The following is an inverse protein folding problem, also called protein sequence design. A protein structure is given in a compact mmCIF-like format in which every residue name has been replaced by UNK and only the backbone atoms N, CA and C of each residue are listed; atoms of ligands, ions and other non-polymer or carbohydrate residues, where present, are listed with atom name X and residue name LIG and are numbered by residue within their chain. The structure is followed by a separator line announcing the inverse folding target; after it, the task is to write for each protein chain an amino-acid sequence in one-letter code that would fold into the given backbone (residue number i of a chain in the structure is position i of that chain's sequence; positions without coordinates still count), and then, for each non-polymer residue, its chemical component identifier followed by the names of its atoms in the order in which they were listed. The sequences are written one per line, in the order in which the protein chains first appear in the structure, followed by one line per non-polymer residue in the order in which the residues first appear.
data_IF_890824560929
#
_entry.id   IF_890824560929
#
_cell.length_a   1.000
_cell.length_b   1.000
_cell.length_c   1.000
_cell.angle_alpha   90.00
_cell.angle_beta   90.00
_cell.angle_gamma   90.00
#
_symmetry.space_group_name_H-M   'P 1'
#
loop_
_entity.id
_entity.type
_entity.pdbx_description
1 polymer ?
#
# COMPACT_ATOMS: atom_id res chain seq x y z
N UNK A 1 13.29 -9.60 0.78
CA UNK A 1 11.88 -9.02 0.70
C UNK A 1 11.42 -7.72 0.22
N UNK A 2 11.37 -7.41 -0.75
CA UNK A 2 11.55 -5.75 -0.92
C UNK A 2 10.10 -5.33 -0.26
N UNK A 3 9.20 -5.84 0.08
CA UNK A 3 8.17 -5.13 0.61
C UNK A 3 7.16 -6.52 1.23
N UNK A 4 6.72 -6.18 2.20
CA UNK A 4 6.13 -7.32 3.30
C UNK A 4 4.64 -6.99 3.62
N UNK A 5 3.23 -7.62 3.34
CA UNK A 5 1.84 -7.38 3.48
C UNK A 5 1.72 -8.13 4.58
N UNK A 6 0.45 -7.62 6.08
CA UNK A 6 0.40 -7.92 6.49
C UNK A 6 -0.80 -9.07 6.33
N UNK A 7 -1.10 -9.85 7.06
CA UNK A 7 -2.58 -10.87 6.89
C UNK A 7 -4.13 -9.90 7.09
N UNK A 8 -3.51 -8.76 8.11
CA UNK A 8 -4.71 -7.97 7.56
C UNK A 8 -4.92 -7.45 6.32
N UNK A 9 -3.96 -6.67 5.92
CA UNK A 9 -4.39 -5.63 4.96
C UNK A 9 -4.60 -6.80 3.78
N UNK A 10 -4.08 -7.96 3.65
CA UNK A 10 -4.26 -8.96 2.69
C UNK A 10 -5.82 -9.58 2.65
N UNK A 11 -6.89 -9.48 3.61
CA UNK A 11 -7.88 -9.58 4.30
C UNK A 11 -9.14 -8.36 3.75
N UNK A 12 -8.74 -7.25 4.24
CA UNK A 12 -9.08 -6.43 3.59
C UNK A 12 -9.29 -5.65 2.31
N UNK A 13 -7.94 -6.17 1.14
CA UNK A 13 -7.86 -5.95 -0.04
C UNK A 13 -8.54 -7.06 -0.86
N UNK A 14 -9.13 -8.19 -0.72
CA UNK A 14 -9.54 -8.90 -0.85
C UNK A 14 -11.44 -8.95 -0.52
N UNK A 15 -11.63 -8.14 0.43
CA UNK A 15 -13.03 -7.69 1.25
C UNK A 15 -13.30 -6.67 -0.59
N UNK A 16 -12.31 -5.64 -0.21
CA UNK A 16 -12.68 -4.67 -1.09
C UNK A 16 -12.81 -5.50 -2.77
N UNK A 17 -12.10 -6.10 -3.18
CA UNK A 17 -11.86 -6.29 -4.98
C UNK A 17 -12.94 -7.33 -4.78
N UNK A 18 -13.78 -8.23 -3.79
CA UNK A 18 -15.31 -9.08 -3.77
C UNK A 18 -16.19 -7.56 -4.05
N UNK A 19 -16.33 -6.72 -3.32
CA UNK A 19 -17.43 -5.81 -2.87
C UNK A 19 -17.61 -5.14 -4.88
N UNK A 20 -15.89 -4.86 -5.17
CA UNK A 20 -15.94 -4.14 -6.19
C UNK A 20 -15.82 -5.37 -7.77
N UNK A 21 -16.16 -6.82 -7.53
CA UNK A 21 -16.72 -7.03 -8.33
C UNK A 21 -17.93 -7.79 -8.13
N UNK A 22 -18.54 -7.51 -6.95
CA UNK A 22 -20.09 -7.27 -6.69
C UNK A 22 -21.02 -5.93 -7.55
N UNK A 23 -20.17 -5.10 -6.99
CA UNK A 23 -20.72 -3.75 -7.71
C UNK A 23 -20.87 -3.74 -9.47
N UNK A 24 -19.95 -4.69 -10.02
CA UNK A 24 -19.52 -5.04 -11.74
C UNK A 24 -18.97 -3.76 -12.22
N UNK A 25 -18.25 -3.26 -10.82
CA UNK A 25 -16.84 -2.44 -11.65
C UNK A 25 -15.76 -3.09 -11.97
N UNK A 26 -15.27 -4.32 -11.46
CA UNK A 26 -14.69 -5.49 -11.86
C UNK A 26 -14.92 -6.43 -12.31
N UNK A 27 -14.49 -6.72 -13.65
CA UNK A 27 -14.18 -8.20 -14.19
C UNK A 27 -14.26 -9.22 -13.51
N UNK A 28 -14.10 -10.61 -13.68
CA UNK A 28 -13.44 -11.51 -13.29
C UNK A 28 -12.08 -11.95 -13.87
N UNK A 29 -11.47 -10.36 -14.11
CA UNK A 29 -9.97 -10.61 -14.07
C UNK A 29 -9.01 -10.62 -12.76
N UNK A 30 -7.39 -11.03 -12.90
CA UNK A 30 -6.94 -11.18 -11.86
C UNK A 30 -6.81 -9.41 -11.68
N UNK A 31 -6.54 -9.37 -10.19
CA UNK A 31 -6.60 -7.67 -9.67
C UNK A 31 -5.17 -7.77 -9.27
N UNK A 32 -4.52 -6.66 -9.21
CA UNK A 32 -3.10 -6.18 -8.82
C UNK A 32 -3.22 -5.26 -8.22
N UNK A 33 -2.69 -4.78 -6.65
CA UNK A 33 -2.70 -4.50 -5.63
C UNK A 33 -1.13 -3.32 -6.41
N UNK A 34 -0.93 -2.25 -6.93
CA UNK A 34 -0.62 -1.26 -6.86
C UNK A 34 -0.01 -0.54 -6.01
N UNK A 35 1.26 -0.47 -5.78
CA UNK A 35 2.04 0.43 -5.04
C UNK A 35 2.59 1.70 -5.49
N UNK A 36 2.18 2.78 -5.04
CA UNK A 36 2.63 3.56 -5.47
C UNK A 36 3.32 5.07 -4.63
N UNK A 37 4.21 5.37 -4.48
CA UNK A 37 4.76 6.42 -3.46
C UNK A 37 4.34 7.62 -4.08
N UNK A 38 3.16 8.73 -3.67
CA UNK A 38 2.69 9.45 -3.48
C UNK A 38 3.58 11.13 -2.78
N UNK A 39 4.49 11.86 -3.43
CA UNK A 39 5.22 12.96 -2.62
C UNK A 39 3.59 13.71 -1.36
N UNK A 40 3.83 13.63 -0.49
CA UNK A 40 2.79 14.36 0.17
C UNK A 40 3.68 15.56 0.94
N UNK A 41 2.90 16.72 0.48
CA UNK A 41 3.86 17.92 1.03
C UNK A 41 4.05 18.19 2.51
N UNK A 42 5.18 18.83 2.91
CA UNK A 42 5.81 19.13 4.11
C UNK A 42 5.80 18.22 5.39
N UNK A 43 5.30 17.11 5.60
CA UNK A 43 4.60 16.15 6.84
C UNK A 43 4.93 14.57 6.39
N UNK A 44 5.13 14.06 5.18
CA UNK A 44 5.72 12.87 4.92
C UNK A 44 4.96 12.23 3.16
N UNK A 45 5.84 11.13 2.99
CA UNK A 45 6.02 10.56 1.76
C UNK A 45 4.54 9.50 2.09
N UNK A 46 3.41 9.83 0.73
CA UNK A 46 2.51 8.91 1.21
C UNK A 46 2.18 7.65 0.26
N UNK A 47 1.74 6.76 0.61
CA UNK A 47 1.54 5.26 -0.32
C UNK A 47 0.27 5.13 -0.60
N UNK A 48 0.22 5.26 -2.03
CA UNK A 48 -1.07 4.80 -2.68
C UNK A 48 -1.55 4.03 -3.20
N UNK A 49 -2.12 2.76 -2.60
CA UNK A 49 -2.67 1.30 -3.45
C UNK A 49 -3.74 1.86 -4.06
N UNK A 50 -3.66 0.86 -5.58
CA UNK A 50 -4.81 1.42 -6.45
C UNK A 50 -4.49 -0.02 -6.81
N UNK A 51 -5.84 -0.01 -7.22
CA UNK A 51 -6.59 -1.85 -7.77
C UNK A 51 -6.47 -1.67 -9.22
N UNK A 52 -5.70 -2.35 -10.06
CA UNK A 52 -5.48 -2.92 -11.52
C UNK A 52 -5.66 -3.91 -12.13
N UNK A 53 -6.14 -4.56 -13.04
CA UNK A 53 -6.08 -5.43 -13.96
C UNK A 53 -5.18 -5.59 -14.94
N UNK A 54 -4.06 -4.65 -14.65
CA UNK A 54 -2.90 -4.92 -15.99
C UNK A 54 -1.96 -4.36 -15.23
N UNK A 55 -0.91 -5.32 -15.41
CA UNK A 55 0.63 -5.17 -14.97
C UNK A 55 1.66 -5.28 -15.91
N UNK A 56 2.81 -4.63 -15.62
CA UNK A 56 4.10 -4.74 -17.22
C UNK A 56 5.23 -5.21 -15.88
N UNK A 57 5.17 -6.70 -16.45
CA UNK A 57 6.77 -6.85 -16.11
C UNK A 57 7.66 -6.61 -16.75
N UNK A 58 7.94 -5.40 -17.64
CA UNK A 58 9.03 -4.72 -17.83
C UNK A 58 9.41 -3.15 -16.78
N UNK A 59 8.41 -3.34 -16.37
CA UNK A 59 8.41 -1.53 -15.62
C UNK A 59 8.22 -1.75 -14.09
N UNK A 60 7.24 -3.04 -13.92
CA UNK A 60 6.85 -3.27 -12.42
C UNK A 60 7.53 -4.61 -11.91
N UNK A 61 7.83 -4.34 -10.53
CA UNK A 61 8.13 -5.91 -9.99
C UNK A 61 6.78 -6.21 -9.20
N UNK A 62 6.42 -7.93 -9.92
CA UNK A 62 4.92 -8.91 -9.24
C UNK A 62 5.62 -9.50 -7.98
N UNK A 63 4.62 -9.07 -6.93
CA UNK A 63 4.92 -10.14 -5.66
C UNK A 63 3.36 -10.69 -5.30
N UNK A 64 3.76 -12.08 -4.83
CA UNK A 64 2.36 -12.65 -4.32
C UNK A 64 2.54 -12.52 -2.93
N UNK A 65 1.31 -12.26 -1.95
CA UNK A 65 1.66 -12.52 -0.57
C UNK A 65 0.22 -12.67 0.07
N UNK A 66 0.13 -13.95 0.71
CA UNK A 66 -1.25 -13.78 1.39
C UNK A 66 -2.30 -14.05 0.73
N UNK A 67 -1.75 -14.63 -1.05
CA UNK A 67 -3.03 -14.28 -1.87
C UNK A 67 -3.26 -13.64 -2.22
N UNK A 68 -2.77 -12.33 -2.32
CA UNK A 68 -3.14 -11.61 -3.33
C UNK A 68 -1.68 -11.10 -3.59
N UNK A 69 -1.81 -10.25 -5.38
CA UNK A 69 -1.04 -9.80 -6.08
C UNK A 69 -0.95 -8.45 -6.02
N UNK A 70 0.86 -7.98 -5.57
CA UNK A 70 1.60 -6.71 -5.38
C UNK A 70 2.26 -6.20 -6.43
N UNK A 71 1.90 -5.32 -7.23
CA UNK A 71 3.19 -4.50 -7.91
C UNK A 71 3.44 -3.29 -7.86
N UNK A 72 4.72 -3.34 -7.99
CA UNK A 72 5.41 -1.80 -7.46
C UNK A 72 6.24 -1.38 -9.02
N UNK A 73 6.07 -0.49 -9.26
CA UNK A 73 7.24 0.19 -9.78
C UNK A 73 8.43 0.36 -9.48
N UNK A 74 9.41 -0.69 -10.42
CA UNK A 74 10.80 -0.37 -9.87
C UNK A 74 11.47 0.86 -9.36
N UNK A 75 10.95 2.28 -9.79
CA UNK A 75 11.88 3.12 -9.40
C UNK A 75 11.08 3.30 -8.00
N UNK A 76 9.51 3.15 -7.78
CA UNK A 76 9.23 3.09 -6.72
C UNK A 76 9.81 2.10 -5.61
N UNK A 77 10.16 1.09 -5.70
CA UNK A 77 10.78 -0.37 -5.12
C UNK A 77 11.74 0.03 -4.28
N UNK A 78 12.79 0.72 -4.97
CA UNK A 78 14.03 1.63 -4.41
C UNK A 78 13.48 2.26 -2.74
N UNK A 79 12.35 3.10 -3.17
CA UNK A 79 11.74 4.00 -2.15
C UNK A 79 11.15 3.53 -0.78
N UNK A 80 10.53 1.77 -1.49
CA UNK A 80 9.22 0.94 -0.79
C UNK A 80 10.43 -0.51 -0.06
N UNK A 81 11.34 -0.15 -0.17
CA UNK A 81 12.28 -1.71 -0.05
C UNK A 81 12.45 -1.66 1.61
N UNK A 82 11.84 -2.61 2.21
CA UNK A 82 11.83 -2.79 3.32
C UNK A 82 10.43 -2.42 3.97
N UNK A 83 9.43 -1.95 3.01
CA UNK A 83 7.83 -1.38 3.51
C UNK A 83 7.50 -2.94 4.04
N UNK A 84 6.48 -2.30 5.24
CA UNK A 84 5.29 -3.11 6.02
C UNK A 84 4.45 -1.89 5.36
N UNK A 85 3.45 -3.36 4.73
CA UNK A 85 1.83 -2.41 4.65
C UNK A 85 0.99 -3.09 5.38
N UNK A 86 0.22 -2.37 6.97
CA UNK A 86 -0.22 -3.11 7.34
C UNK A 86 -1.68 -2.37 7.22
N UNK A 87 -3.10 -2.74 7.77
CA UNK A 87 -4.14 -2.10 7.93
C UNK A 87 -4.83 -1.90 8.95
N UNK A 88 -5.06 -0.59 9.60
CA UNK A 88 -5.67 -0.07 11.02
C UNK A 88 -6.90 0.04 10.54
N UNK A 89 -7.91 -0.44 11.25
CA UNK A 89 -9.58 -0.77 11.64
C UNK A 89 -9.16 -0.04 12.75
N UNK A 90 -9.48 1.27 13.11
CA UNK A 90 -9.78 1.86 14.11
C UNK A 90 -11.51 2.37 14.12
N UNK A 91 -12.04 2.34 15.23
CA UNK A 91 -13.48 2.83 15.39
C UNK A 91 -12.81 4.29 15.06
N UNK A 92 -11.74 4.82 14.84
CA UNK A 92 -11.64 6.49 14.51
C UNK A 92 -10.22 6.92 13.59
N UNK A 93 -9.96 5.47 12.59
CA UNK A 93 -9.07 5.50 12.02
C UNK A 93 -8.85 4.66 11.07
N UNK A 94 -9.45 4.10 9.49
CA UNK A 94 -9.33 3.08 8.91
C UNK A 94 -8.65 3.65 8.31
N UNK A 95 -7.54 3.25 7.50
CA UNK A 95 -6.45 3.27 6.57
C UNK A 95 -5.33 2.19 6.09
N UNK A 96 -4.76 2.01 5.28
CA UNK A 96 -3.10 1.50 4.98
C UNK A 96 -2.59 2.30 5.85
N UNK A 97 -1.69 1.81 6.48
CA UNK A 97 -0.75 2.11 7.03
C UNK A 97 0.46 1.59 6.64
N UNK A 98 1.64 2.11 5.95
CA UNK A 98 2.89 1.67 5.30
C UNK A 98 3.73 1.92 5.91
N UNK A 99 4.60 1.16 6.62
CA UNK A 99 6.09 1.70 7.57
C UNK A 99 6.70 0.83 6.50
N UNK A 100 7.69 2.25 6.38
CA UNK A 100 9.53 1.73 5.39
C UNK A 100 10.84 2.60 6.18
N UNK A 101 11.12 1.55 7.07
CA UNK A 101 12.42 1.78 7.55
C UNK A 101 13.29 2.96 6.93
N UNK A 102 13.13 3.01 5.39
CA UNK A 102 13.90 3.97 4.48
C UNK A 102 13.59 5.30 5.03
N UNK A 103 12.13 5.09 5.30
CA UNK A 103 11.44 6.33 5.52
C UNK A 103 11.83 7.15 6.68
N UNK A 104 13.04 7.61 6.57
CA UNK A 104 13.57 8.35 8.18
C UNK A 104 12.62 9.42 8.15
N UNK A 105 11.60 9.84 9.10
CA UNK A 105 10.84 10.50 9.76
C UNK A 105 11.60 11.63 10.17
N UNK A 106 11.91 12.63 9.52
CA UNK A 106 12.48 13.86 10.29
C UNK A 106 11.24 14.56 10.18
N UNK A 107 10.68 14.20 11.69
CA UNK A 107 9.45 14.99 12.28
C UNK A 107 10.48 16.10 13.06
N UNK A 108 11.21 16.90 12.47
CA UNK A 108 11.54 17.93 13.13
C UNK A 108 10.58 18.87 13.73
N UNK A 109 9.71 18.66 14.61
CA UNK A 109 8.73 19.51 14.67
C UNK A 109 7.56 18.73 15.86
N UNK A 110 8.29 18.43 17.24
CA UNK A 110 9.31 20.15 18.14
C UNK A 110 7.60 20.33 18.80
N UNK A 111 6.49 19.81 18.79
CA UNK A 111 5.89 20.02 19.84
C UNK A 111 4.62 19.32 20.71
N UNK A 112 5.31 18.51 21.39
CA UNK A 112 5.04 17.90 22.97
C UNK A 112 4.22 18.62 23.95
N UNK A 113 3.68 18.33 24.42
CA UNK A 113 3.04 19.31 25.35
C UNK A 113 1.40 20.61 25.30
N UNK A 114 0.42 19.74 24.84
CA UNK A 114 -0.67 20.62 25.27
C UNK A 114 -0.52 20.83 27.05
N UNK A 115 -0.67 21.86 27.93
CA UNK A 115 -1.36 22.17 28.78
C UNK A 115 -2.58 22.70 28.70
#
# INVERSE_FOLDING_TARGET
MPITLTPRAAEEIKRIVEEQRQAGALNDEPVYLRLSVKGGGCSGFQHKLDLDTCYNEKTDELMEQHGVRIVVDRKSLLYVDGATIDFINELNRRGFSVQNPNARTTCGCGSSFSM
#
